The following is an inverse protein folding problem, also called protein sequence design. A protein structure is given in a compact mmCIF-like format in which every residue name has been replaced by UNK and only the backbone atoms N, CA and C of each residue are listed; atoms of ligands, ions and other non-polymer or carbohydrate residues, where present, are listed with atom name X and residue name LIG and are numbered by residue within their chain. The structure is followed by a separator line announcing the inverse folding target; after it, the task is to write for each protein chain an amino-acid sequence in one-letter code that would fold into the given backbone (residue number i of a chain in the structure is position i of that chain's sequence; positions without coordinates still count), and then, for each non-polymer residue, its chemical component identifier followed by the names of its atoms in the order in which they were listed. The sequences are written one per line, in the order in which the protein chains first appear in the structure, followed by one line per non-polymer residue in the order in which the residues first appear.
data_IF_829300720471
#
_entry.id   IF_829300720471
#
_cell.length_a   1.000
_cell.length_b   1.000
_cell.length_c   1.000
_cell.angle_alpha   90.00
_cell.angle_beta   90.00
_cell.angle_gamma   90.00
#
_symmetry.space_group_name_H-M   'P 1'
#
loop_
_entity.id
_entity.type
_entity.pdbx_description
1 polymer ?
#
# COMPACT_ATOMS: atom_id res chain seq x y z
N UNK A 1 -1.02 -12.66 25.06
CA UNK A 1 -1.69 -11.30 25.09
C UNK A 1 -1.33 -10.66 23.84
N UNK A 2 -1.75 -9.62 23.46
CA UNK A 2 -1.43 -8.92 22.18
C UNK A 2 0.14 -8.29 22.44
N UNK A 3 1.00 -7.74 21.81
CA UNK A 3 2.05 -6.81 22.11
C UNK A 3 1.14 -5.57 21.29
N UNK A 4 0.83 -4.53 21.88
CA UNK A 4 0.19 -3.46 21.48
C UNK A 4 1.40 -2.31 21.52
N UNK A 5 2.36 -2.69 21.41
CA UNK A 5 3.90 -2.19 21.41
C UNK A 5 5.16 -2.40 19.99
N UNK A 6 4.63 -3.31 19.54
CA UNK A 6 4.67 -3.97 17.98
C UNK A 6 3.87 -3.57 17.04
N UNK A 7 4.12 -2.91 16.34
CA UNK A 7 2.86 -2.88 14.36
C UNK A 7 4.18 -3.25 13.52
N UNK A 8 3.24 -3.66 12.86
CA UNK A 8 3.79 -4.69 11.48
C UNK A 8 2.46 -3.45 10.54
N UNK A 9 3.55 -2.83 9.69
CA UNK A 9 2.09 -1.71 8.53
C UNK A 9 3.05 -2.67 7.33
N UNK A 10 2.12 -2.96 6.55
CA UNK A 10 2.68 -3.81 5.25
C UNK A 10 1.63 -2.94 4.22
N UNK A 11 2.26 -3.11 3.00
CA UNK A 11 1.38 -2.95 1.75
C UNK A 11 1.13 -4.06 0.96
N UNK A 12 0.21 -4.05 0.66
CA UNK A 12 -0.89 -5.19 -0.30
C UNK A 12 -0.57 -6.01 -1.32
N UNK A 13 -0.26 -5.18 -2.31
CA UNK A 13 -0.49 -5.93 -3.74
C UNK A 13 0.96 -6.16 -3.91
N UNK A 14 0.88 -7.30 -4.17
CA UNK A 14 2.53 -8.18 -4.72
C UNK A 14 3.70 -8.07 -3.17
N UNK A 15 2.71 -7.55 -2.06
CA UNK A 15 3.93 -7.75 -0.96
C UNK A 15 3.21 -8.92 0.17
N UNK A 16 1.84 -8.77 0.04
CA UNK A 16 1.12 -10.12 0.43
C UNK A 16 -0.35 -10.68 -0.14
N UNK A 17 -0.96 -9.94 -0.87
CA UNK A 17 -2.00 -9.81 -1.89
C UNK A 17 -1.22 -10.30 -3.16
N UNK A 18 -1.17 -11.54 -3.76
CA UNK A 18 -1.04 -11.31 -5.18
C UNK A 18 -2.33 -11.84 -6.36
N UNK A 19 -2.31 -11.49 -7.53
CA UNK A 19 -2.78 -11.25 -8.56
C UNK A 19 -3.16 -12.46 -8.98
N UNK A 20 -4.25 -13.03 -9.75
CA UNK A 20 -4.44 -13.73 -10.28
C UNK A 20 -3.33 -14.34 -11.12
N UNK A 21 -2.88 -13.54 -11.86
CA UNK A 21 -1.71 -14.26 -12.63
C UNK A 21 -0.98 -15.37 -11.78
N UNK A 22 -0.38 -14.92 -10.39
CA UNK A 22 0.63 -15.92 -9.83
C UNK A 22 -0.24 -16.43 -9.01
N UNK A 23 -1.90 -16.82 -8.89
CA UNK A 23 -2.40 -18.01 -8.22
C UNK A 23 -1.95 -19.45 -8.61
N UNK A 24 -1.63 -20.32 -7.77
CA UNK A 24 -1.27 -21.76 -7.80
C UNK A 24 -2.25 -22.57 -6.82
N UNK A 25 -2.21 -23.96 -7.52
CA UNK A 25 -3.46 -24.60 -6.17
C UNK A 25 -3.15 -24.75 -4.66
N UNK A 26 -4.23 -24.50 -4.34
CA UNK A 26 -4.47 -24.53 -2.81
C UNK A 26 -4.31 -22.98 -2.05
N UNK A 27 -4.29 -21.82 -3.18
CA UNK A 27 -5.02 -20.42 -3.23
C UNK A 27 -6.05 -19.93 -2.63
N UNK A 28 -6.17 -19.25 -1.85
CA UNK A 28 -7.59 -18.92 -1.52
C UNK A 28 -7.87 -17.74 -1.90
N UNK A 29 -8.74 -17.58 -3.32
CA UNK A 29 -9.53 -15.99 -3.68
C UNK A 29 -10.06 -15.28 -2.37
N UNK A 30 -9.80 -13.88 -2.55
CA UNK A 30 -9.92 -13.43 -1.71
C UNK A 30 -10.90 -11.54 -1.81
N UNK A 31 -10.62 -11.59 -3.18
CA UNK A 31 -10.99 -10.72 -4.54
C UNK A 31 -11.66 -10.84 -5.60
N UNK A 32 -13.39 -10.34 -5.50
CA UNK A 32 -13.59 -10.65 -6.77
C UNK A 32 -13.69 -9.16 -7.79
N UNK A 33 -13.91 -9.05 -8.51
CA UNK A 33 -14.76 -7.94 -9.82
C UNK A 33 -15.07 -8.15 -10.44
N UNK A 34 -16.47 -7.82 -11.14
CA UNK A 34 -17.39 -8.05 -11.80
C UNK A 34 -17.45 -9.94 -11.71
N UNK A 35 -17.08 -10.50 -10.72
CA UNK A 35 -17.20 -11.76 -10.74
C UNK A 35 -16.54 -12.60 -10.91
N UNK A 36 -15.01 -12.26 -11.55
CA UNK A 36 -13.91 -12.54 -12.00
C UNK A 36 -13.04 -12.23 -10.78
N UNK A 37 -12.27 -13.33 -10.29
CA UNK A 37 -11.17 -13.65 -9.36
C UNK A 37 -10.02 -12.69 -9.68
N UNK A 38 -9.37 -11.78 -8.78
CA UNK A 38 -8.80 -11.05 -8.59
C UNK A 38 -7.53 -11.08 -7.82
N UNK A 39 -7.70 -11.30 -6.64
CA UNK A 39 -6.68 -11.14 -5.59
C UNK A 39 -6.63 -12.24 -4.59
N UNK A 40 -5.68 -13.16 -4.06
CA UNK A 40 -5.14 -14.27 -3.87
C UNK A 40 -4.24 -14.27 -2.42
N UNK A 41 -4.75 -14.62 -1.74
CA UNK A 41 -3.75 -15.42 -0.18
C UNK A 41 -3.23 -16.73 -0.42
N UNK A 42 -1.77 -17.54 0.13
CA UNK A 42 -2.17 -18.33 0.01
C UNK A 42 -2.04 -18.89 1.56
N UNK A 43 -2.31 -20.41 1.77
CA UNK A 43 -2.66 -20.98 3.05
C UNK A 43 -1.46 -20.07 3.87
N UNK A 44 0.02 -20.13 3.37
CA UNK A 44 1.00 -19.72 4.47
C UNK A 44 0.75 -17.99 5.38
N UNK A 45 -0.02 -17.72 4.40
CA UNK A 45 0.20 -16.02 4.48
C UNK A 45 -1.27 -16.04 5.25
N UNK A 46 -2.04 -16.77 5.21
CA UNK A 46 -3.51 -16.63 6.16
C UNK A 46 -3.06 -17.08 6.91
N UNK A 47 -2.41 -17.88 7.31
CA UNK A 47 -1.97 -18.32 9.14
C UNK A 47 -0.73 -17.38 9.54
N UNK A 48 -0.05 -16.94 8.89
CA UNK A 48 1.04 -16.04 9.07
C UNK A 48 -0.01 -14.90 9.43
N UNK A 49 -0.56 -13.96 8.36
CA UNK A 49 -1.57 -13.22 9.45
C UNK A 49 -2.28 -13.33 10.17
N UNK A 50 -3.37 -14.53 10.60
CA UNK A 50 -4.06 -14.39 11.93
C UNK A 50 -3.06 -14.70 13.07
N UNK A 51 -1.82 -15.05 13.01
CA UNK A 51 -0.85 -15.41 13.91
C UNK A 51 -0.39 -13.61 14.47
N UNK A 52 0.04 -12.92 13.33
CA UNK A 52 0.42 -11.47 13.12
C UNK A 52 -0.70 -10.67 13.88
N UNK A 53 -1.78 -11.06 13.69
CA UNK A 53 -3.38 -10.16 14.21
C UNK A 53 -3.49 -10.50 15.43
N UNK A 54 -2.94 -11.52 16.20
CA UNK A 54 -3.16 -11.81 17.79
C UNK A 54 -1.97 -11.55 18.09
N UNK A 55 -1.01 -11.56 18.06
CA UNK A 55 0.51 -10.90 18.71
C UNK A 55 1.30 -9.97 18.60
N UNK A 56 0.81 -8.94 17.26
CA UNK A 56 0.92 -7.10 17.62
C UNK A 56 -0.26 -6.47 16.52
N UNK A 57 0.31 -5.35 16.40
CA UNK A 57 -1.05 -4.21 15.66
C UNK A 57 -0.54 -4.57 14.36
N UNK A 58 -1.51 -5.04 13.45
CA UNK A 58 -1.20 -5.50 12.09
C UNK A 58 -1.97 -3.85 11.54
N UNK A 59 -1.36 -3.21 10.31
CA UNK A 59 -1.70 -2.20 9.67
C UNK A 59 -1.52 -2.85 8.15
N UNK A 60 -2.55 -2.03 7.00
CA UNK A 60 -2.67 -2.56 6.14
C UNK A 60 -2.02 -1.12 5.59
N UNK A 61 -0.85 -0.86 4.72
CA UNK A 61 -0.53 0.42 3.98
C UNK A 61 -0.88 0.49 2.93
N UNK A 62 -1.44 0.86 1.52
CA UNK A 62 -2.27 0.44 0.31
C UNK A 62 -2.66 1.76 0.05
N UNK A 63 -1.62 1.94 -1.79
CA UNK A 63 -2.47 2.87 -2.75
C UNK A 63 -3.66 2.99 -2.71
N UNK A 64 -4.59 1.78 -2.79
CA UNK A 64 -6.04 1.40 -3.06
C UNK A 64 -7.09 2.18 -2.32
N UNK A 65 -7.83 2.36 -3.42
CA UNK A 65 -9.22 3.62 -2.49
C UNK A 65 -10.01 2.75 -1.53
N UNK A 66 -10.14 3.28 -0.73
CA UNK A 66 -11.60 2.99 0.28
C UNK A 66 -12.22 1.66 -0.39
N UNK A 67 -13.23 2.15 -1.52
CA UNK A 67 -13.85 1.10 -2.45
C UNK A 67 -12.62 -0.47 -2.38
N UNK A 68 -11.89 -0.56 -3.00
CA UNK A 68 -10.70 -1.28 -3.45
C UNK A 68 -10.43 -2.13 -2.18
N UNK A 69 -9.68 -1.31 -0.88
CA UNK A 69 -9.59 -2.06 -0.15
C UNK A 69 -10.84 -3.15 0.78
N UNK A 70 -11.79 -2.37 0.77
CA UNK A 70 -13.14 -2.97 1.45
C UNK A 70 -14.16 -4.25 0.74
N UNK A 71 -13.11 -4.69 -0.75
CA UNK A 71 -13.62 -5.77 -1.74
C UNK A 71 -12.53 -7.03 -0.94
N UNK A 72 -11.75 -6.53 -0.25
CA UNK A 72 -10.88 -8.07 -0.27
C UNK A 72 -11.82 -8.56 1.04
N UNK A 73 -12.12 -10.00 0.68
CA UNK A 73 -12.74 -10.57 1.71
C UNK A 73 -11.76 -10.84 2.66
N UNK A 74 -11.36 -10.64 3.72
CA UNK A 74 -9.93 -11.30 4.43
C UNK A 74 -10.42 -12.39 5.05
N UNK A 75 -9.90 -13.32 5.11
CA UNK A 75 -10.29 -14.89 5.45
C UNK A 75 -10.34 -14.40 7.44
N UNK A 76 -10.60 -15.43 8.37
CA UNK A 76 -10.87 -15.40 9.57
C UNK A 76 -10.16 -14.74 10.28
N UNK A 77 -9.57 -14.15 11.00
CA UNK A 77 -8.20 -13.87 12.00
C UNK A 77 -7.28 -12.92 11.66
N UNK A 78 -7.37 -12.50 9.77
CA UNK A 78 -6.59 -11.87 9.05
C UNK A 78 -6.92 -10.60 8.74
N UNK A 79 -8.11 -10.04 9.32
CA UNK A 79 -8.80 -8.69 8.82
C UNK A 79 -7.93 -7.84 9.84
N UNK A 80 -7.26 -6.56 9.45
CA UNK A 80 -6.75 -5.71 9.76
C UNK A 80 -7.34 -4.90 10.98
N UNK A 81 -7.81 -4.92 11.91
CA UNK A 81 -8.22 -3.96 12.68
C UNK A 81 -7.77 -1.85 12.01
N UNK A 82 -6.72 -1.86 11.75
CA UNK A 82 -6.15 -0.99 11.39
C UNK A 82 -6.20 -0.65 9.76
N UNK A 83 -6.55 0.28 8.80
CA UNK A 83 -5.77 0.02 7.65
C UNK A 83 -5.57 1.46 7.32
N UNK A 84 -4.41 1.88 6.17
CA UNK A 84 -3.84 3.22 5.87
C UNK A 84 -4.63 2.59 4.14
N UNK A 85 -5.43 3.21 3.76
CA UNK A 85 -5.64 3.79 2.04
C UNK A 85 -5.72 4.78 1.50
N UNK A 86 -5.76 4.72 -0.16
CA UNK A 86 -5.31 6.04 -0.02
C UNK A 86 -4.01 6.56 -0.52
N UNK A 87 -3.06 5.46 -0.38
CA UNK A 87 -1.19 5.55 -0.05
C UNK A 87 -1.52 6.54 1.41
N UNK A 88 -2.04 6.19 2.15
CA UNK A 88 -2.18 6.60 3.75
C UNK A 88 -2.27 8.13 3.83
N UNK A 89 -3.38 8.22 2.74
CA UNK A 89 -4.34 9.35 3.47
C UNK A 89 -5.82 9.09 3.78
N UNK A 90 -6.16 8.09 4.06
CA UNK A 90 -7.19 7.66 4.71
C UNK A 90 -7.07 6.75 6.32
N UNK A 91 -7.07 6.57 7.05
CA UNK A 91 -7.11 5.64 8.61
C UNK A 91 -8.52 5.20 8.37
N UNK A 92 -8.50 3.61 8.29
CA UNK A 92 -9.83 2.83 8.32
C UNK A 92 -9.37 2.17 10.12
N UNK A 93 -10.54 2.15 10.66
CA UNK A 93 -10.73 1.61 11.90
C UNK A 93 -11.96 0.60 11.80
N UNK A 94 -11.60 -0.52 12.02
CA UNK A 94 -12.61 -1.98 11.85
C UNK A 94 -13.47 -1.24 10.30
N UNK A 95 -13.10 -1.34 9.21
CA UNK A 95 -13.75 -0.59 7.71
C UNK A 95 -14.18 0.91 7.99
N UNK A 96 -14.67 1.47 9.10
CA UNK A 96 -14.77 3.00 9.14
C UNK A 96 -13.43 3.93 9.05
N UNK A 97 -13.92 5.05 8.31
CA UNK A 97 -12.85 6.48 8.21
C UNK A 97 -12.89 7.27 9.29
N UNK A 98 -11.40 6.73 10.12
CA UNK A 98 -10.94 7.78 11.12
C UNK A 98 -11.45 9.45 10.30
N UNK A 99 -12.31 10.33 11.15
CA UNK A 99 -12.46 11.73 10.65
C UNK A 99 -11.12 12.60 10.87
N UNK A 100 -10.47 12.21 11.93
CA UNK A 100 -9.41 13.45 12.13
C UNK A 100 -8.17 13.01 11.44
N UNK A 101 -8.23 11.59 10.92
CA UNK A 101 -7.08 11.52 9.99
C UNK A 101 -7.56 12.13 9.17
N UNK A 102 -8.36 12.20 8.29
CA UNK A 102 -9.25 12.18 6.72
C UNK A 102 -8.93 14.01 6.94
N UNK A 103 -9.66 14.40 7.64
CA UNK A 103 -9.33 16.41 7.85
C UNK A 103 -8.20 16.74 7.75
N UNK A 104 -6.92 15.93 8.28
CA UNK A 104 -6.08 16.54 8.66
C UNK A 104 -5.45 16.18 7.19
N UNK A 105 -5.63 14.90 6.31
CA UNK A 105 -5.73 14.54 4.70
C UNK A 105 -5.93 15.64 3.65
N UNK A 106 -7.42 15.91 3.88
CA UNK A 106 -8.07 16.79 3.14
C UNK A 106 -7.13 18.22 3.13
N UNK A 107 -7.04 18.78 4.58
CA UNK A 107 -6.25 20.29 4.89
C UNK A 107 -5.29 20.38 3.90
N UNK A 108 -4.46 18.96 4.54
CA UNK A 108 -2.25 18.83 3.39
C UNK A 108 -3.06 18.81 1.56
N UNK A 109 -4.11 18.50 0.90
CA UNK A 109 -4.79 17.91 -0.05
C UNK A 109 -4.85 19.34 -0.78
N UNK A 110 -5.67 20.10 0.02
CA UNK A 110 -6.35 21.35 -0.97
C UNK A 110 -5.75 22.45 -1.55
N UNK A 111 -4.35 22.80 -1.04
CA UNK A 111 -3.19 23.63 -1.66
C UNK A 111 -3.30 23.43 -2.81
N UNK A 112 -2.89 22.02 -3.43
CA UNK A 112 -2.69 20.90 -4.39
C UNK A 112 -3.78 20.66 -5.23
N UNK A 113 -5.47 21.16 -5.12
CA UNK A 113 -6.27 20.92 -6.03
C UNK A 113 -6.10 21.07 -7.39
N UNK A 114 -5.70 22.24 -7.76
CA UNK A 114 -5.57 23.40 -8.83
C UNK A 114 -4.53 22.26 -9.76
N UNK A 115 -3.45 22.21 -8.91
CA UNK A 115 -2.17 21.19 -9.30
C UNK A 115 -2.58 19.97 -10.11
N UNK A 116 -3.44 19.25 -9.27
CA UNK A 116 -3.87 18.07 -9.49
C UNK A 116 -5.15 17.90 -10.93
N UNK A 117 -5.77 18.95 -10.40
CA UNK A 117 -7.06 19.13 -11.67
C UNK A 117 -5.91 19.28 -13.06
N UNK A 118 -5.14 20.28 -13.04
CA UNK A 118 -3.95 20.80 -14.05
C UNK A 118 -3.76 19.59 -14.58
N UNK A 119 -2.84 18.50 -13.96
CA UNK A 119 -2.53 17.17 -14.35
C UNK A 119 -3.81 15.97 -15.07
N UNK A 120 -4.93 16.48 -13.93
CA UNK A 120 -5.63 15.66 -14.99
C UNK A 120 -6.14 15.97 -16.03
N UNK A 121 -6.05 17.32 -16.81
CA UNK A 121 -6.57 17.78 -17.90
C UNK A 121 -5.33 17.52 -18.65
N UNK A 122 -3.79 17.72 -18.57
CA UNK A 122 -2.63 17.37 -19.39
C UNK A 122 -2.52 15.63 -19.64
N UNK A 123 -3.30 15.16 -18.68
CA UNK A 123 -3.37 13.36 -19.11
C UNK A 123 -4.40 13.00 -19.91
N UNK A 124 -5.75 13.91 -19.99
CA UNK A 124 -6.75 13.71 -20.95
C UNK A 124 -6.44 14.31 -22.70
N UNK A 125 -4.77 14.59 -22.86
CA UNK A 125 -5.09 15.35 -23.96
C UNK A 125 -3.64 13.94 -24.35
N UNK A 126 -3.26 13.40 -23.75
CA UNK A 126 -2.22 12.00 -24.24
C UNK A 126 -2.95 11.80 -24.95
N UNK A 127 -2.29 11.22 -26.41
CA UNK A 127 -3.12 10.21 -27.23
C UNK A 127 -3.24 9.00 -27.08
N UNK A 128 -3.22 8.27 -25.68
CA UNK A 128 -3.05 7.20 -25.09
C UNK A 128 -4.46 6.23 -24.56
N UNK A 129 -4.66 5.06 -24.58
CA UNK A 129 -5.44 4.43 -24.12
C UNK A 129 -5.30 4.22 -22.32
N UNK A 130 -5.31 5.39 -21.96
CA UNK A 130 -5.67 5.24 -20.31
C UNK A 130 -6.47 6.26 -19.26
N UNK A 131 -6.76 5.55 -18.39
CA UNK A 131 -7.56 5.62 -17.10
C UNK A 131 -7.23 6.65 -16.22
N UNK A 132 -7.56 7.50 -16.08
CA UNK A 132 -6.79 8.68 -14.94
C UNK A 132 -8.40 8.55 -13.98
N UNK A 133 -8.22 9.35 -12.83
CA UNK A 133 -8.82 9.18 -12.00
C UNK A 133 -8.60 10.14 -10.55
N UNK A 134 -9.33 10.87 -10.26
CA UNK A 134 -9.30 10.89 -8.88
C UNK A 134 -9.34 9.81 -7.71
N UNK A 135 -8.22 9.40 -6.78
CA UNK A 135 -8.81 8.11 -5.27
C UNK A 135 -9.18 9.51 -4.07
N UNK A 136 -10.30 8.72 -4.02
CA UNK A 136 -10.74 9.41 -2.58
C UNK A 136 -10.68 11.40 -2.22
N UNK A 137 -10.69 11.30 -3.53
CA UNK A 137 -10.46 12.89 -3.36
C UNK A 137 -8.84 13.51 -2.74
N UNK A 138 -7.98 12.28 -2.36
CA UNK A 138 -6.92 12.82 -2.25
C UNK A 138 -5.29 13.09 -2.69
N UNK A 139 -4.98 12.15 -4.09
CA UNK A 139 -4.77 11.97 -5.37
C UNK A 139 -4.88 11.61 -6.72
N UNK A 140 -4.41 12.28 -7.57
CA UNK A 140 -4.68 11.72 -8.95
C UNK A 140 -3.66 10.28 -9.42
N UNK A 141 -4.64 9.06 -9.97
CA UNK A 141 -4.17 7.61 -11.05
C UNK A 141 -4.51 7.71 -11.96
N UNK A 142 -3.60 7.18 -12.79
CA UNK A 142 -3.89 6.90 -13.98
C UNK A 142 -3.29 5.26 -14.09
N UNK A 143 -4.06 4.59 -15.23
CA UNK A 143 -3.44 3.29 -15.38
C UNK A 143 -4.10 3.35 -16.77
N UNK A 144 -2.09 2.77 -17.23
CA UNK A 144 -1.94 2.89 -19.33
C UNK A 144 -2.14 1.18 -19.00
N UNK A 145 -2.15 0.43 -20.54
CA UNK A 145 -1.77 -0.47 -20.93
C UNK A 145 -0.37 -1.07 -20.88
N UNK A 146 0.88 -0.38 -20.67
CA UNK A 146 2.07 -0.91 -20.54
C UNK A 146 2.50 0.17 -20.00
N UNK A 147 3.94 -0.17 -19.08
CA UNK A 147 4.72 0.87 -18.92
C UNK A 147 5.45 1.60 -19.61
N UNK A 148 5.92 1.49 -20.84
CA UNK A 148 6.71 2.35 -21.77
C UNK A 148 5.38 3.17 -21.82
N UNK A 149 3.65 3.57 -21.95
CA UNK A 149 2.91 4.32 -22.25
C UNK A 149 2.78 5.19 -20.60
N UNK A 150 2.97 4.36 -19.46
CA UNK A 150 2.67 5.09 -18.65
C UNK A 150 4.00 6.39 -18.43
N UNK A 151 5.49 6.25 -18.70
CA UNK A 151 6.48 6.65 -18.82
C UNK A 151 6.27 8.08 -19.73
N UNK A 152 5.33 7.32 -20.90
CA UNK A 152 5.29 8.58 -22.26
C UNK A 152 4.24 9.56 -21.52
N UNK A 153 3.16 9.08 -20.35
CA UNK A 153 1.97 9.92 -20.43
C UNK A 153 2.68 10.90 -19.05
N UNK A 154 3.81 10.12 -18.29
CA UNK A 154 4.51 11.13 -17.32
C UNK A 154 5.26 12.15 -17.76
N UNK A 155 6.03 11.65 -18.85
CA UNK A 155 6.53 12.81 -19.61
C UNK A 155 5.65 14.16 -20.04
N UNK A 156 4.28 13.47 -20.84
CA UNK A 156 3.72 14.36 -21.09
C UNK A 156 3.45 15.72 -19.98
N UNK A 157 3.33 15.18 -18.66
CA UNK A 157 2.61 16.27 -17.89
C UNK A 157 3.81 16.70 -16.80
N UNK A 158 5.10 15.72 -17.10
CA UNK A 158 6.49 16.52 -16.04
C UNK A 158 6.81 18.01 -16.52
N UNK A 159 7.38 18.77 -15.56
CA UNK A 159 7.22 20.00 -15.61
C UNK A 159 6.13 21.12 -16.07
N UNK A 160 4.97 20.77 -16.11
CA UNK A 160 3.99 21.18 -16.34
C UNK A 160 2.91 21.87 -15.05
N UNK A 161 3.61 21.06 -14.28
CA UNK A 161 2.76 20.91 -13.09
C UNK A 161 3.81 21.26 -12.11
N UNK A 162 3.32 21.56 -10.85
CA UNK A 162 4.03 21.24 -9.64
C UNK A 162 3.90 19.78 -8.54
N UNK A 163 3.44 18.98 -9.25
CA UNK A 163 3.25 17.99 -8.93
C UNK A 163 4.27 16.98 -9.54
N UNK A 164 5.01 15.66 -8.60
CA UNK A 164 5.97 14.81 -9.24
C UNK A 164 4.94 13.44 -9.56
N UNK A 165 5.47 12.82 -10.71
CA UNK A 165 4.66 11.75 -10.71
C UNK A 165 5.83 10.31 -10.53
N UNK A 166 4.87 9.68 -9.99
CA UNK A 166 5.12 8.18 -9.86
C UNK A 166 4.95 7.23 -10.84
N UNK A 167 5.84 6.31 -10.86
CA UNK A 167 5.56 5.03 -11.84
C UNK A 167 5.51 3.91 -10.81
N UNK A 168 4.61 3.13 -11.13
CA UNK A 168 4.76 1.54 -10.15
C UNK A 168 4.22 0.72 -11.86
N UNK A 169 4.92 0.28 -12.31
CA UNK A 169 4.46 -0.39 -13.58
C UNK A 169 4.22 0.02 -14.69
N UNK A 170 2.67 0.00 -15.00
CA UNK A 170 1.70 0.68 -15.87
C UNK A 170 1.19 1.74 -15.25
N UNK A 171 1.03 2.11 -13.74
CA UNK A 171 0.49 2.62 -12.99
C UNK A 171 1.30 3.68 -13.12
N UNK A 172 0.23 5.18 -13.04
CA UNK A 172 1.18 6.73 -12.89
C UNK A 172 0.71 7.24 -11.79
N UNK A 173 1.18 8.05 -10.79
CA UNK A 173 0.60 8.04 -9.38
C UNK A 173 0.77 9.76 -9.71
N UNK A 174 -0.09 10.73 -9.26
CA UNK A 174 0.35 11.99 -8.62
C UNK A 174 0.18 12.33 -7.44
N UNK A 175 0.96 12.31 -6.58
CA UNK A 175 0.65 12.08 -5.11
C UNK A 175 0.88 14.03 -4.80
N UNK A 176 0.07 14.79 -4.04
CA UNK A 176 0.65 15.93 -2.82
C UNK A 176 1.89 15.53 -2.15
N UNK A 177 2.60 16.61 -2.14
CA UNK A 177 3.48 16.67 -0.75
C UNK A 177 2.83 16.35 0.79
N UNK A 178 3.34 15.71 1.03
CA UNK A 178 3.09 14.88 2.60
C UNK A 178 1.88 14.17 2.47
N UNK A 179 1.52 13.65 2.11
CA UNK A 179 0.70 12.17 1.09
C UNK A 179 1.79 11.08 0.41
N UNK A 180 2.40 10.29 1.60
CA UNK A 180 3.09 8.78 1.69
C UNK A 180 2.73 8.41 2.09
N UNK A 181 3.17 6.95 2.11
CA UNK A 181 2.93 6.00 2.98
C UNK A 181 4.14 6.11 3.87
N UNK A 182 5.02 6.83 4.12
CA UNK A 182 6.07 6.89 4.98
C UNK A 182 5.75 8.27 5.85
N UNK A 183 4.97 9.76 5.18
CA UNK A 183 4.34 10.52 6.37
C UNK A 183 3.24 10.08 6.94
N UNK A 184 2.26 8.66 6.22
CA UNK A 184 1.29 7.84 7.11
C UNK A 184 2.19 7.15 7.97
N UNK A 185 3.20 6.31 7.74
CA UNK A 185 4.09 6.13 9.02
C UNK A 185 4.41 6.62 10.32
N UNK A 186 4.79 8.20 9.75
CA UNK A 186 4.95 8.46 11.10
C UNK A 186 3.49 9.07 12.07
N UNK A 187 3.15 9.65 11.56
CA UNK A 187 1.17 9.58 12.19
C UNK A 187 0.55 8.84 12.48
N UNK A 188 1.22 6.90 12.22
CA UNK A 188 0.97 6.14 13.24
C UNK A 188 1.63 5.93 13.94
N UNK A 189 3.12 6.22 14.10
CA UNK A 189 4.10 6.46 15.06
C UNK A 189 3.20 7.30 16.28
N UNK A 190 3.24 8.15 15.66
CA UNK A 190 2.46 9.83 16.85
C UNK A 190 1.12 8.99 17.45
N UNK A 191 0.39 7.83 16.73
CA UNK A 191 -1.12 7.90 17.44
C UNK A 191 -0.88 6.53 18.51
N UNK A 192 0.22 5.82 18.04
CA UNK A 192 0.00 4.39 18.77
C UNK A 192 1.38 4.26 19.67
N UNK A 193 2.12 5.08 19.45
CA UNK A 193 3.66 5.18 20.20
C UNK A 193 3.96 3.77 20.62
N UNK A 194 4.36 3.02 19.19
CA UNK A 194 5.04 1.66 19.10
C UNK A 194 6.41 2.01 19.35
N UNK A 195 6.41 0.68 20.23
CA UNK A 195 8.42 0.53 20.81
C UNK A 195 9.03 0.30 19.35
N UNK A 196 8.47 -0.82 18.48
CA UNK A 196 8.91 -1.02 17.56
C UNK A 196 7.76 -1.44 16.55
N UNK A 197 8.60 -0.97 14.88
CA UNK A 197 7.39 -1.14 14.09
C UNK A 197 8.21 -1.69 12.82
N UNK A 198 7.61 -2.81 12.68
CA UNK A 198 8.46 -3.72 10.82
C UNK A 198 7.42 -3.09 9.83
N UNK A 199 8.05 -3.30 8.24
CA UNK A 199 7.71 -2.94 6.99
C UNK A 199 7.87 -3.85 6.02
N UNK A 200 6.68 -3.61 5.50
CA UNK A 200 6.98 -5.19 4.23
C UNK A 200 6.55 -4.06 3.06
N UNK A 201 7.00 -3.97 2.10
CA UNK A 201 6.87 -3.28 0.81
C UNK A 201 7.71 -4.14 -0.30
N UNK A 202 7.14 -3.94 -1.65
CA UNK A 202 7.81 -4.25 -2.92
C UNK A 202 8.17 -3.60 -4.15
N UNK A 203 7.60 -2.13 -3.74
CA UNK A 203 7.84 -1.00 -4.78
C UNK A 203 8.33 0.21 -4.08
N UNK A 204 8.36 1.18 -5.55
CA UNK A 204 9.01 2.64 -4.83
C UNK A 204 8.17 3.10 -4.47
N UNK A 205 6.90 3.05 -4.11
CA UNK A 205 5.79 3.61 -3.28
C UNK A 205 5.94 3.17 -1.82
N UNK A 206 6.59 2.20 -1.75
CA UNK A 206 6.76 1.70 -0.33
C UNK A 206 7.95 2.40 0.01
N UNK A 207 9.00 2.78 -0.36
CA UNK A 207 10.38 3.19 -0.30
C UNK A 207 10.12 4.02 1.08
N UNK A 208 9.22 5.21 0.75
CA UNK A 208 9.03 6.21 2.54
C UNK A 208 8.30 5.64 3.62
N UNK A 209 8.14 4.49 3.55
CA UNK A 209 7.37 4.14 4.56
C UNK A 209 8.43 2.93 5.17
N UNK A 210 9.38 2.60 4.19
CA UNK A 210 10.48 0.88 4.84
C UNK A 210 11.51 1.94 5.34
N UNK A 211 12.21 2.82 5.12
CA UNK A 211 13.08 3.93 5.15
C UNK A 211 12.62 4.21 7.04
N UNK A 212 11.20 4.83 7.40
CA UNK A 212 11.09 5.12 8.74
C UNK A 212 10.27 3.78 9.53
N UNK A 213 10.70 2.19 9.31
CA UNK A 213 10.88 0.66 9.70
C UNK A 213 12.32 0.99 10.63
N UNK A 214 11.72 0.44 12.14
CA UNK A 214 13.21 0.05 12.81
C UNK A 214 13.38 -1.29 12.33
N UNK A 215 12.41 -2.32 11.35
CA UNK A 215 12.91 -3.55 10.38
C UNK A 215 12.04 -3.39 9.31
N UNK A 216 12.80 -3.01 8.14
CA UNK A 216 12.23 -3.33 6.48
C UNK A 216 12.46 -4.43 6.00
N UNK A 217 11.26 -5.13 5.39
CA UNK A 217 11.53 -6.58 4.61
C UNK A 217 11.24 -6.36 3.10
N UNK A 218 11.87 -6.40 2.11
CA UNK A 218 12.02 -6.51 0.75
C UNK A 218 12.20 -7.17 -0.13
N UNK A 219 11.87 -7.37 -0.93
CA UNK A 219 11.94 -8.57 -2.81
C UNK A 219 13.15 -7.94 -2.71
N UNK A 220 14.31 -7.17 -2.96
CA UNK A 220 15.21 -6.81 -3.30
C UNK A 220 16.83 -5.95 -2.72
N UNK A 221 17.84 -6.47 -3.16
CA UNK A 221 18.69 -5.21 -2.04
C UNK A 221 18.55 -4.46 -3.16
N UNK A 222 18.96 -2.84 -2.08
CA UNK A 222 19.41 -1.61 -2.70
C UNK A 222 17.86 -0.86 -2.30
N UNK A 223 16.55 -1.47 -2.38
CA UNK A 223 15.71 -0.50 -1.96
C UNK A 223 15.84 0.52 -0.91
N UNK A 224 16.25 -0.45 0.41
CA UNK A 224 16.12 0.88 1.41
C UNK A 224 17.74 0.02 2.19
N UNK A 225 18.57 0.95 3.24
CA UNK A 225 19.77 0.43 3.67
C UNK A 225 19.10 -0.55 4.94
N UNK A 226 19.72 -1.85 4.92
CA UNK A 226 19.56 -2.66 6.20
C UNK A 226 18.36 -2.78 6.25
N UNK A 227 17.55 -3.35 5.03
CA UNK A 227 16.80 -4.37 4.95
C UNK A 227 17.00 -5.71 4.83
N UNK A 228 15.75 -6.40 5.65
CA UNK A 228 15.71 -7.90 5.28
C UNK A 228 15.42 -8.24 4.39
N UNK A 229 16.24 -8.40 3.08
CA UNK A 229 15.86 -9.13 1.92
C UNK A 229 15.57 -10.75 1.81
N UNK A 230 14.42 -10.70 0.43
CA UNK A 230 13.63 -11.98 0.33
C UNK A 230 15.07 -13.17 -0.31
N UNK A 231 14.69 -14.06 0.06
CA UNK A 231 16.49 -14.85 -0.10
C UNK A 231 15.75 -15.90 -1.45
N UNK A 232 14.73 -15.34 -2.00
CA UNK A 232 14.42 -15.40 -3.64
C UNK A 232 14.11 -16.81 -3.36
N UNK A 233 13.33 -17.74 -2.29
CA UNK A 233 12.63 -19.16 -1.97
C UNK A 233 11.32 -18.73 -2.04
N UNK A 234 10.68 -19.15 -2.63
CA UNK A 234 9.29 -19.34 -2.69
C UNK A 234 8.55 -18.14 -2.91
N UNK A 235 7.39 -17.43 -1.71
CA UNK A 235 6.91 -16.31 -2.38
C UNK A 235 7.22 -15.33 -1.39
N UNK A 236 7.55 -13.96 -1.87
CA UNK A 236 7.98 -12.68 -0.83
C UNK A 236 7.18 -12.26 0.07
N UNK A 237 5.70 -12.82 0.14
CA UNK A 237 4.20 -12.73 0.58
C UNK A 237 4.52 -13.75 1.81
N UNK A 238 5.01 -14.95 1.77
CA UNK A 238 5.49 -16.20 2.68
C UNK A 238 6.55 -15.63 3.43
N UNK A 239 7.75 -15.42 2.78
CA UNK A 239 8.73 -14.79 3.32
C UNK A 239 8.57 -13.43 4.67
N UNK A 240 7.73 -12.83 4.04
CA UNK A 240 7.25 -11.80 5.12
C UNK A 240 6.81 -12.44 6.40
N UNK A 241 5.22 -12.70 5.75
CA UNK A 241 4.46 -13.27 7.44
C UNK A 241 5.64 -14.42 8.56
N UNK A 242 6.35 -15.20 7.24
CA UNK A 242 7.40 -16.30 8.38
C UNK A 242 8.21 -14.97 9.13
N UNK A 243 8.91 -14.06 8.51
CA UNK A 243 9.94 -13.20 9.30
C UNK A 243 8.99 -12.16 10.44
N UNK A 244 8.40 -11.56 9.82
CA UNK A 244 7.50 -10.72 11.27
C UNK A 244 7.03 -12.17 12.41
N UNK A 245 6.12 -13.11 12.02
CA UNK A 245 6.00 -13.95 12.79
C UNK A 245 6.80 -14.09 14.26
N UNK A 246 8.09 -14.42 13.71
CA UNK A 246 9.41 -14.68 14.59
C UNK A 246 9.56 -13.42 14.96
N UNK A 247 8.73 -12.06 15.15
CA UNK A 247 9.47 -11.30 16.22
C UNK A 247 7.99 -11.13 16.91
N UNK A 248 6.78 -11.57 17.08
CA UNK A 248 6.09 -11.79 17.68
C UNK A 248 6.34 -13.02 18.89
N UNK A 249 6.98 -13.96 18.34
CA UNK A 249 6.91 -15.74 19.60
C UNK A 249 8.39 -15.32 20.37
N UNK A 250 9.07 -14.17 20.26
CA UNK A 250 10.36 -14.22 21.51
C UNK A 250 10.11 -13.41 22.68
N UNK A 251 8.83 -13.64 23.25
CA UNK A 251 8.40 -13.03 24.51
C UNK A 251 7.82 -14.36 25.16
#
# INVERSE_FOLDING_TARGET
MRNEKLLFASDLDNTLLFSHQHAQAGDVCVEYLDGKAQGFFSPNVIRGLAQINRTMRFVSVTSRSIAQFLRIQFPPGCVPKYALVANGGLLLRNGAVDPAWQARSLALVEPWRGELAKAGELLAQVPLPLRARMVDDLYLFAACDSPAEAAQALAHVQGKTRLTGELSGRKLYFFPPGLSKGDALVRLREKFAPARVLCAGDSGIDVPMLEQADVAIVPKRGMVAGGVVWDGRGRFSEFVVEKVAAFGGGI
#
